data_IF_923858557507
#
_entry.id   IF_923858557507
#
_cell.length_a   1.000
_cell.length_b   1.000
_cell.length_c   1.000
_cell.angle_alpha   90.00
_cell.angle_beta   90.00
_cell.angle_gamma   90.00
#
_symmetry.space_group_name_H-M   'P 1'
#
loop_
_entity.id
_entity.type
_entity.pdbx_description
1 polymer ?
#
# COMPACT_ATOMS: atom_id res chain seq x y z
N UNK A 1 0.95 13.78 1.90
CA UNK A 1 0.57 12.85 2.89
C UNK A 1 0.34 11.45 2.23
N UNK A 2 0.55 10.07 3.05
CA UNK A 2 -0.13 9.05 2.26
C UNK A 2 -1.67 9.12 2.89
N UNK A 3 -1.98 7.95 2.06
CA UNK A 3 -3.73 7.90 2.25
C UNK A 3 -3.78 6.96 3.46
N UNK A 4 -2.84 6.09 3.28
CA UNK A 4 -2.69 5.11 4.75
C UNK A 4 -1.12 5.21 5.05
N UNK A 5 -0.92 5.67 6.82
CA UNK A 5 0.43 5.16 7.09
C UNK A 5 0.78 3.45 7.40
N UNK A 6 0.31 2.85 7.51
CA UNK A 6 0.45 1.53 7.08
C UNK A 6 -0.58 0.32 6.39
N UNK A 7 0.29 -0.54 5.70
CA UNK A 7 0.29 -1.14 4.52
C UNK A 7 0.69 -2.70 4.84
N UNK A 8 -0.17 -3.45 4.35
CA UNK A 8 -0.04 -4.53 5.18
C UNK A 8 -0.68 -5.58 3.54
N UNK A 9 0.30 -6.75 3.37
CA UNK A 9 -0.05 -7.43 1.97
C UNK A 9 0.66 -8.76 2.82
N UNK A 10 -0.19 -9.91 2.45
CA UNK A 10 0.37 -11.03 2.40
C UNK A 10 1.20 -11.48 1.55
N UNK A 11 2.62 -12.49 0.90
CA UNK A 11 2.70 -13.02 0.46
C UNK A 11 3.08 -14.34 0.30
N UNK A 12 3.01 -14.90 -0.62
CA UNK A 12 3.81 -16.73 -0.58
C UNK A 12 4.86 -16.89 -0.38
N UNK A 13 5.61 -18.02 -0.15
CA UNK A 13 6.92 -18.16 -0.64
C UNK A 13 7.53 -18.36 -1.72
N UNK A 14 6.32 -19.25 -2.80
CA UNK A 14 6.75 -19.69 -3.99
C UNK A 14 6.41 -18.25 -4.98
N UNK A 15 6.23 -17.00 -4.74
CA UNK A 15 5.83 -15.95 -5.34
C UNK A 15 7.15 -15.45 -6.20
N UNK A 16 6.51 -15.29 -7.36
CA UNK A 16 7.57 -15.12 -8.94
C UNK A 16 8.04 -13.50 -8.46
N UNK A 17 9.46 -13.41 -8.60
CA UNK A 17 9.91 -12.12 -8.15
C UNK A 17 9.53 -11.34 -9.71
N UNK A 18 9.37 -10.68 -9.17
CA UNK A 18 8.63 -8.86 -10.00
C UNK A 18 7.46 -8.88 -10.27
N UNK A 19 6.81 -9.89 -9.30
CA UNK A 19 5.58 -9.74 -8.99
C UNK A 19 5.21 -8.39 -8.07
N UNK A 20 3.72 -7.77 -8.34
CA UNK A 20 3.78 -5.94 -7.44
C UNK A 20 2.49 -6.56 -6.31
N UNK A 21 3.45 -6.78 -5.42
CA UNK A 21 2.25 -6.64 -4.12
C UNK A 21 1.56 -5.87 -3.92
N UNK A 22 1.36 -4.51 -3.99
CA UNK A 22 0.90 -3.41 -3.14
C UNK A 22 1.11 -2.47 -3.89
N UNK A 23 0.11 -0.97 -3.72
CA UNK A 23 0.73 0.16 -4.18
C UNK A 23 0.83 1.17 -2.96
N UNK A 24 2.02 1.76 -2.89
CA UNK A 24 1.23 3.08 -1.51
C UNK A 24 1.11 4.28 -2.71
N UNK A 25 0.37 4.59 -2.29
CA UNK A 25 -0.20 6.75 -2.98
C UNK A 25 -0.02 7.48 -1.55
N UNK A 26 0.59 8.69 -2.05
CA UNK A 26 0.80 9.91 -1.34
C UNK A 26 -0.16 10.68 -2.49
N UNK A 27 -0.84 11.94 -1.83
CA UNK A 27 -1.25 13.19 -1.82
C UNK A 27 -0.49 13.84 -1.46
N UNK A 28 -0.07 15.22 -2.45
CA UNK A 28 0.12 16.34 -2.06
C UNK A 28 -0.84 16.95 -1.85
N UNK A 29 -1.16 17.91 -0.96
CA UNK A 29 -2.51 17.83 0.15
C UNK A 29 -2.68 19.13 -0.57
N UNK A 30 -2.48 19.65 -2.06
CA UNK A 30 -3.36 20.47 -2.73
C UNK A 30 -3.91 19.94 -4.27
N UNK A 31 -3.45 19.08 -4.22
CA UNK A 31 -4.25 18.34 -5.96
C UNK A 31 -4.96 17.22 -5.65
N UNK A 32 -6.05 16.83 -6.00
CA UNK A 32 -6.54 15.57 -6.09
C UNK A 32 -6.39 15.33 -7.31
N UNK A 33 -5.14 15.06 -7.73
CA UNK A 33 -5.02 14.61 -9.40
C UNK A 33 -3.47 14.26 -9.44
N UNK A 34 -2.99 13.30 -10.76
CA UNK A 34 -2.60 12.76 -11.02
C UNK A 34 -0.72 12.55 -10.74
N UNK A 35 -0.18 11.87 -9.88
CA UNK A 35 1.06 12.11 -9.91
C UNK A 35 1.99 12.91 -9.36
N UNK A 36 1.64 13.82 -8.59
CA UNK A 36 2.32 15.29 -8.69
C UNK A 36 3.31 15.36 -7.66
N UNK A 37 4.45 15.40 -8.89
CA UNK A 37 6.24 15.24 -8.00
C UNK A 37 6.73 14.40 -7.01
N UNK A 38 5.52 13.48 -6.48
CA UNK A 38 6.37 12.44 -5.52
C UNK A 38 7.18 11.40 -5.87
N UNK A 39 8.34 11.78 -5.17
CA UNK A 39 9.12 10.63 -5.36
C UNK A 39 8.93 9.74 -3.75
N UNK A 40 9.06 8.17 -4.63
CA UNK A 40 8.57 7.21 -3.13
C UNK A 40 10.13 6.78 -3.47
N UNK A 41 10.65 6.28 -2.04
CA UNK A 41 12.00 5.45 -2.04
C UNK A 41 11.66 5.03 -0.20
N UNK A 42 12.52 3.64 -0.39
CA UNK A 42 12.84 3.07 0.87
C UNK A 42 13.81 3.56 1.38
N UNK A 43 13.63 4.19 2.84
CA UNK A 43 14.18 4.49 4.04
C UNK A 43 14.75 3.47 5.03
N UNK A 44 14.00 2.37 5.41
CA UNK A 44 14.39 1.21 6.28
C UNK A 44 13.72 -0.08 6.02
N UNK A 45 14.54 -1.14 7.13
CA UNK A 45 13.99 -2.25 6.79
C UNK A 45 13.69 -3.42 5.18
N UNK A 46 14.22 -3.36 4.03
CA UNK A 46 14.52 -3.92 3.49
C UNK A 46 16.04 -3.73 3.20
N UNK A 47 16.75 -4.88 4.32
CA UNK A 47 18.07 -5.03 4.14
C UNK A 47 18.42 -6.13 3.41
N UNK A 48 17.88 -7.33 3.02
CA UNK A 48 17.67 -8.33 2.18
C UNK A 48 17.57 -7.71 0.97
N UNK A 49 16.81 -6.81 0.22
CA UNK A 49 16.54 -6.58 -1.12
C UNK A 49 16.05 -7.26 -1.68
N UNK A 50 15.01 -8.09 -1.00
CA UNK A 50 13.84 -8.84 -1.12
C UNK A 50 13.09 -8.11 -2.13
N UNK A 51 12.63 -6.77 -1.34
CA UNK A 51 11.29 -5.90 -2.28
C UNK A 51 12.01 -4.92 -2.66
N UNK A 52 11.59 -4.48 -3.98
CA UNK A 52 11.98 -2.75 -4.81
C UNK A 52 10.80 -2.37 -4.80
N UNK A 53 10.44 -0.78 -4.54
CA UNK A 53 9.84 0.24 -4.79
C UNK A 53 9.73 0.95 -6.00
N UNK A 54 9.02 1.11 -6.67
CA UNK A 54 9.17 1.55 -8.22
C UNK A 54 8.99 3.46 -7.68
N UNK A 55 9.62 4.15 -7.92
CA UNK A 55 9.90 5.70 -7.41
C UNK A 55 8.69 6.32 -7.58
N UNK A 56 7.61 6.15 -8.88
CA UNK A 56 7.08 7.04 -9.59
C UNK A 56 5.93 6.50 -9.24
N UNK A 57 5.30 5.17 -9.58
CA UNK A 57 3.81 4.71 -9.35
C UNK A 57 3.79 3.99 -7.90
N UNK A 58 4.49 4.44 -7.18
CA UNK A 58 4.61 3.35 -5.59
C UNK A 58 4.19 2.11 -5.62
N UNK A 59 4.59 1.72 -7.07
CA UNK A 59 4.33 0.08 -6.67
C UNK A 59 5.74 -1.27 -6.13
N UNK A 60 5.54 -1.43 -5.07
CA UNK A 60 6.54 -2.10 -4.13
C UNK A 60 6.03 -3.79 -4.91
N UNK A 61 7.36 -4.30 -5.21
CA UNK A 61 7.74 -5.74 -6.14
C UNK A 61 8.29 -6.50 -5.56
N UNK A 62 8.39 -7.74 -5.21
CA UNK A 62 9.12 -9.17 -5.16
C UNK A 62 10.49 -8.81 -5.83
N UNK A 63 11.89 -8.20 -5.69
CA UNK A 63 13.25 -8.38 -5.97
C UNK A 63 13.77 -9.74 -6.29
N UNK A 64 13.60 -10.29 -5.33
CA UNK A 64 14.39 -11.48 -4.79
C UNK A 64 13.40 -13.00 -4.50
N UNK A 65 13.89 -13.96 -4.40
CA UNK A 65 12.76 -15.20 -4.38
C UNK A 65 13.05 -15.24 -2.54
N UNK A 66 11.34 -15.73 -2.06
CA UNK A 66 11.12 -15.42 -0.36
C UNK A 66 10.67 -17.23 -0.29
N UNK A 67 11.59 -17.76 -0.58
CA UNK A 67 11.65 -19.25 -0.41
C UNK A 67 12.37 -19.70 1.00
N UNK A 68 12.64 -19.15 1.47
CA UNK A 68 13.93 -19.44 2.40
C UNK A 68 13.60 -18.60 3.63
N UNK A 69 12.14 -17.80 3.30
CA UNK A 69 11.36 -16.36 4.29
C UNK A 69 10.26 -16.80 4.71
N UNK A 70 9.60 -18.40 4.75
CA UNK A 70 8.88 -18.79 5.36
C UNK A 70 8.65 -18.39 6.97
N UNK A 71 7.25 -17.72 6.87
CA UNK A 71 6.73 -17.42 8.30
C UNK A 71 7.63 -16.33 8.75
N UNK A 72 8.44 -15.39 7.67
CA UNK A 72 8.97 -14.18 8.12
C UNK A 72 7.75 -13.35 7.89
N UNK A 73 8.21 -12.03 8.88
CA UNK A 73 7.71 -10.87 8.40
C UNK A 73 8.79 -9.40 8.32
N UNK A 74 8.40 -8.79 7.07
CA UNK A 74 9.28 -7.82 7.21
C UNK A 74 8.52 -6.36 7.02
N UNK A 75 9.64 -5.41 7.53
CA UNK A 75 8.58 -4.07 7.78
C UNK A 75 9.57 -3.13 7.01
N UNK A 76 8.95 -2.63 5.89
CA UNK A 76 9.56 -1.42 4.70
C UNK A 76 8.80 -0.26 5.16
N UNK A 77 9.93 0.17 5.53
CA UNK A 77 9.78 2.23 5.29
C UNK A 77 9.76 3.12 4.12
N UNK A 78 8.65 3.05 4.03
CA UNK A 78 8.68 3.85 2.92
C UNK A 78 8.45 5.86 2.94
N UNK A 79 9.48 6.33 2.77
CA UNK A 79 9.33 7.54 2.58
C UNK A 79 9.02 8.35 1.08
N UNK A 80 8.16 9.13 1.48
CA UNK A 80 7.12 9.90 0.04
C UNK A 80 7.93 11.58 0.28
N UNK A 81 8.75 11.85 -1.03
CA UNK A 81 9.01 13.38 -0.98
C UNK A 81 8.58 13.91 -2.08
N UNK A 82 7.76 14.95 -1.29
CA UNK A 82 6.99 16.19 -2.55
C UNK A 82 8.53 16.84 -3.17
N UNK A 83 8.59 17.93 -4.51
CA UNK A 83 9.31 18.70 -4.90
C UNK A 83 9.43 19.83 -4.34
N UNK A 84 8.26 20.43 -3.37
CA UNK A 84 8.03 22.15 -3.31
C UNK A 84 9.32 22.39 -3.08
N UNK A 85 8.72 23.75 -2.07
CA UNK A 85 9.77 24.65 -1.66
C UNK A 85 9.04 25.29 -0.45
N UNK A 86 9.56 24.63 1.07
CA UNK A 86 10.10 23.78 1.25
C UNK A 86 9.73 22.28 1.28
N UNK A 87 10.14 21.64 0.68
CA UNK A 87 9.69 19.83 0.34
C UNK A 87 9.29 19.39 1.53
N UNK A 88 7.82 18.52 1.71
CA UNK A 88 7.64 17.96 2.75
C UNK A 88 7.78 16.68 2.81
N UNK A 89 7.44 15.90 3.54
CA UNK A 89 8.30 14.27 3.20
C UNK A 89 6.65 13.91 4.31
N UNK A 90 6.72 12.39 3.75
CA UNK A 90 5.22 11.87 4.77
C UNK A 90 6.43 10.22 4.75
N UNK A 91 6.03 9.14 5.77
CA UNK A 91 6.27 8.05 6.37
C UNK A 91 5.49 7.17 6.25
N UNK A 92 5.18 5.65 5.62
CA UNK A 92 4.62 5.12 5.72
C UNK A 92 5.07 3.26 5.84
N UNK A 93 4.80 2.30 6.50
CA UNK A 93 5.41 0.93 6.86
C UNK A 93 4.85 0.07 5.92
N UNK A 94 5.41 -0.67 5.05
CA UNK A 94 4.15 -1.47 4.28
C UNK A 94 5.04 -3.29 5.31
N UNK A 95 3.91 -3.61 5.81
CA UNK A 95 4.45 -4.83 6.43
C UNK A 95 4.14 -6.07 5.34
N UNK A 96 4.71 -7.02 5.37
CA UNK A 96 4.91 -7.85 3.98
C UNK A 96 5.01 -9.05 4.94
N UNK A 97 4.13 -9.70 4.99
CA UNK A 97 4.31 -11.48 5.72
C UNK A 97 4.12 -12.67 4.60
N UNK A 98 5.27 -13.09 4.57
CA UNK A 98 5.44 -14.47 3.94
C UNK A 98 4.62 -15.94 4.36
N UNK A 99 3.94 -15.96 3.51
CA UNK A 99 3.09 -17.02 4.64
C UNK A 99 3.47 -18.65 3.44
N UNK A 100 2.63 -19.56 4.33
CA UNK A 100 2.52 -20.77 2.99
C UNK A 100 1.95 -20.44 1.62
N UNK A 101 1.76 -21.75 0.77
CA UNK A 101 0.71 -20.99 -0.27
C UNK A 101 -0.67 -20.69 -0.41
N UNK A 102 -1.31 -20.21 -0.14
CA UNK A 102 -2.44 -19.40 0.65
C UNK A 102 -3.37 -19.29 -1.16
N UNK A 103 -3.93 -20.33 -1.18
CA UNK A 103 -5.09 -20.32 -2.35
C UNK A 103 -6.05 -19.07 -2.89
N UNK A 104 -5.95 -18.41 -1.58
CA UNK A 104 -6.94 -17.46 -0.54
C UNK A 104 -6.68 -16.17 -1.59
N UNK A 105 -6.08 -15.77 -2.04
CA UNK A 105 -5.58 -13.80 -2.57
C UNK A 105 -6.48 -13.77 -2.46
N UNK A 106 -7.10 -12.79 -1.58
CA UNK A 106 -8.20 -11.75 -1.51
C UNK A 106 -7.04 -10.48 -3.25
N UNK A 107 -7.72 -11.03 -4.26
CA UNK A 107 -7.50 -9.84 -5.43
C UNK A 107 -8.14 -8.73 -4.80
N UNK A 108 -7.53 -7.56 -4.45
CA UNK A 108 -7.39 -6.48 -4.07
C UNK A 108 -8.35 -5.68 -5.72
N UNK A 109 -9.96 -6.70 -5.50
CA UNK A 109 -10.74 -5.75 -6.37
C UNK A 109 -11.31 -4.27 -6.43
N UNK A 110 -9.98 -3.98 -6.42
CA UNK A 110 -9.64 -2.10 -7.00
C UNK A 110 -9.26 -1.45 -7.59
N UNK A 111 -9.12 -2.55 -9.00
CA UNK A 111 -8.28 -1.37 -10.14
C UNK A 111 -9.68 -0.53 -10.79
N UNK A 112 -11.09 -0.25 -9.86
CA UNK A 112 -11.61 0.68 -10.37
C UNK A 112 -12.29 1.56 -9.35
N UNK A 113 -11.24 2.82 -9.06
CA UNK A 113 -11.84 3.99 -8.16
C UNK A 113 -13.02 4.59 -9.01
N UNK A 114 -14.14 3.92 -10.17
CA UNK A 114 -15.16 4.99 -10.04
C UNK A 114 -15.87 5.95 -9.44
N UNK A 115 -15.56 6.69 -9.24
CA UNK A 115 -15.95 7.76 -8.72
C UNK A 115 -16.96 8.43 -9.16
N UNK A 116 -18.38 7.96 -9.41
CA UNK A 116 -18.98 8.68 -9.76
C UNK A 116 -20.04 9.41 -8.40
N UNK A 117 -19.52 11.05 -8.06
CA UNK A 117 -20.58 11.35 -7.51
C UNK A 117 -21.48 12.13 -7.77
N UNK A 118 -22.74 11.83 -7.64
CA UNK A 118 -23.88 12.63 -8.05
C UNK A 118 -23.70 13.37 -6.54
N UNK A 119 -23.85 14.64 -7.50
CA UNK A 119 -24.00 15.71 -6.35
C UNK A 119 -25.36 15.81 -6.36
N UNK A 120 -26.02 15.55 -5.23
CA UNK A 120 -27.15 16.39 -4.25
C UNK A 120 -27.39 15.77 -3.37
N UNK A 121 -27.33 16.49 -2.44
CA UNK A 121 -27.25 17.38 -1.10
C UNK A 121 -27.71 15.96 0.04
N UNK A 122 -27.60 16.12 1.01
CA UNK A 122 -28.46 16.03 2.32
C UNK A 122 -27.76 16.05 3.70
N UNK A 123 -27.54 17.24 4.70
CA UNK A 123 -27.17 17.06 6.14
C UNK A 123 -27.90 16.08 6.67
N UNK A 124 -27.10 15.15 7.67
CA UNK A 124 -27.22 14.61 8.90
C UNK A 124 -27.76 12.93 8.45
N UNK A 125 -27.30 11.98 8.36
CA UNK A 125 -27.65 10.53 8.90
C UNK A 125 -26.32 9.90 9.64
N UNK A 126 -26.23 9.35 10.63
CA UNK A 126 -25.69 9.12 11.68
C UNK A 126 -24.52 7.93 11.44
N UNK A 127 -23.28 8.18 12.18
CA UNK A 127 -22.65 7.15 12.23
C UNK A 127 -22.82 6.30 13.21
N UNK A 128 -23.26 5.01 12.82
CA UNK A 128 -23.56 3.92 13.56
C UNK A 128 -22.42 2.72 13.30
N UNK A 129 -21.57 2.18 13.86
CA UNK A 129 -21.30 0.79 14.77
C UNK A 129 -21.63 -0.12 14.10
N UNK A 130 -21.05 -0.82 13.14
CA UNK A 130 -21.23 -2.04 12.30
C UNK A 130 -20.83 -3.01 13.62
N UNK A 131 -21.76 -3.85 14.46
CA UNK A 131 -21.55 -5.12 15.24
C UNK A 131 -21.72 -6.61 14.22
N UNK A 132 -20.42 -6.55 14.07
CA UNK A 132 -20.55 -8.78 13.53
C UNK A 132 -21.18 -9.23 14.31
N UNK A 133 -22.73 -10.11 13.81
CA UNK A 133 -23.26 -11.36 14.18
C UNK A 133 -22.58 -12.44 13.24
N UNK A 134 -21.80 -13.69 14.03
CA UNK A 134 -21.45 -14.45 13.90
C UNK A 134 -22.82 -15.74 13.67
N UNK A 135 -22.73 -16.28 12.65
CA UNK A 135 -24.06 -16.97 12.56
C UNK A 135 -23.52 -18.19 12.97
N UNK A 136 -24.71 -18.90 13.48
CA UNK A 136 -24.78 -20.31 13.69
C UNK A 136 -26.06 -20.80 13.52
#
# INVERSE_FOLDING_TARGET
MFETSHYFTPVTKSVKVGTKLIRVVAHDGKDFGLNSEVEYTITGGNSSSKFKLDKQSGWVTVASSLTSDMNKVFLIDITAKDKGNPPLSARATVRVAVTEENHHTPEFSQSQITATIPESLAVGTAYKNAVCQRQG
#
